data_IF_954123882903
#
_entry.id   IF_954123882903
#
_cell.length_a   1.000
_cell.length_b   1.000
_cell.length_c   1.000
_cell.angle_alpha   90.00
_cell.angle_beta   90.00
_cell.angle_gamma   90.00
#
_symmetry.space_group_name_H-M   'P 1'
#
loop_
_entity.id
_entity.type
_entity.pdbx_description
1 polymer ?
#
# COMPACT_ATOMS: atom_id res chain seq x y z
N UNK A 1 12.65 13.93 4.20
CA UNK A 1 11.19 13.71 3.92
C UNK A 1 10.22 13.90 5.13
N UNK A 2 8.74 14.01 5.08
CA UNK A 2 8.23 13.98 6.22
C UNK A 2 6.90 13.05 6.19
N UNK A 3 7.57 11.88 7.14
CA UNK A 3 6.37 10.61 6.90
C UNK A 3 5.33 11.08 8.12
N UNK A 4 3.97 11.91 7.94
CA UNK A 4 3.09 11.24 9.36
C UNK A 4 2.44 10.11 9.46
N UNK A 5 3.46 9.05 10.17
CA UNK A 5 3.42 7.72 10.11
C UNK A 5 4.26 7.06 11.50
N UNK A 6 3.69 5.85 11.50
CA UNK A 6 4.66 5.45 12.91
C UNK A 6 5.73 4.66 11.79
N UNK A 7 6.44 5.03 10.97
CA UNK A 7 7.73 4.48 9.88
C UNK A 7 8.70 3.58 10.87
N UNK A 8 9.14 2.78 10.26
CA UNK A 8 8.21 1.83 9.63
C UNK A 8 7.55 0.54 10.30
N UNK A 9 6.40 0.05 9.76
CA UNK A 9 5.11 -0.40 10.19
C UNK A 9 4.93 -1.70 9.36
N UNK A 10 5.51 -1.80 8.56
CA UNK A 10 5.27 -3.14 7.49
C UNK A 10 4.00 -3.25 6.82
N UNK A 11 3.41 -2.27 6.03
CA UNK A 11 2.33 -1.88 5.27
C UNK A 11 2.38 -0.75 4.51
N UNK A 12 1.73 -0.55 3.51
CA UNK A 12 1.35 0.31 2.00
C UNK A 12 2.87 1.23 2.30
N UNK A 13 1.65 1.96 2.70
CA UNK A 13 2.78 3.67 2.76
C UNK A 13 3.81 3.75 3.21
N UNK A 14 4.40 2.76 4.62
CA UNK A 14 5.50 2.54 4.40
C UNK A 14 6.26 1.86 3.94
N UNK A 15 6.13 0.81 3.52
CA UNK A 15 6.72 0.37 1.90
C UNK A 15 7.42 1.49 1.44
N UNK A 16 6.52 2.47 0.60
CA UNK A 16 6.98 3.53 -0.44
C UNK A 16 7.74 4.49 0.00
N UNK A 17 7.56 4.92 1.24
CA UNK A 17 8.33 5.84 1.94
C UNK A 17 9.91 5.63 1.78
N UNK A 18 10.26 3.86 2.76
CA UNK A 18 11.16 2.93 2.69
C UNK A 18 11.75 3.00 1.18
N UNK A 19 10.91 2.96 0.03
CA UNK A 19 11.72 2.74 -1.31
C UNK A 19 12.29 3.71 -1.60
N UNK A 20 11.69 4.74 -1.76
CA UNK A 20 11.65 5.71 -2.52
C UNK A 20 12.81 6.72 -1.19
N UNK A 21 12.97 6.61 -0.02
CA UNK A 21 14.23 7.02 0.48
C UNK A 21 15.55 5.86 0.46
N UNK A 22 15.23 4.52 0.21
CA UNK A 22 16.35 3.90 -0.05
C UNK A 22 16.89 4.00 -1.69
N UNK A 23 16.13 4.39 -2.85
CA UNK A 23 16.05 4.42 -4.12
C UNK A 23 17.38 5.94 -4.09
N UNK A 24 16.62 6.62 -3.48
CA UNK A 24 17.47 7.87 -3.60
C UNK A 24 18.82 8.26 -2.88
N UNK A 25 18.80 7.39 -1.98
CA UNK A 25 19.98 7.36 -1.18
C UNK A 25 20.73 6.38 -2.24
N UNK A 26 20.80 5.30 -3.11
CA UNK A 26 21.34 4.70 -4.06
C UNK A 26 21.86 5.43 -5.31
N UNK A 27 21.07 6.66 -5.21
CA UNK A 27 21.10 7.59 -6.56
C UNK A 27 21.84 8.53 -6.31
N UNK A 28 22.74 8.63 -4.63
CA UNK A 28 23.62 9.62 -4.31
C UNK A 28 23.30 10.82 -3.57
N UNK A 29 21.86 10.58 -3.11
CA UNK A 29 20.80 11.78 -2.20
C UNK A 29 21.25 11.50 -0.67
N UNK A 30 21.15 12.33 0.19
CA UNK A 30 21.39 12.30 1.14
C UNK A 30 19.72 12.32 1.99
N UNK A 31 19.44 11.72 2.21
CA UNK A 31 18.18 11.14 2.74
C UNK A 31 17.72 11.56 4.42
N UNK A 32 16.60 12.26 4.65
CA UNK A 32 16.72 11.88 6.16
C UNK A 32 14.86 12.05 6.72
N UNK A 33 14.17 11.03 7.29
CA UNK A 33 12.81 10.86 7.29
C UNK A 33 12.44 11.20 8.54
N UNK A 34 11.78 12.40 8.73
CA UNK A 34 10.95 12.72 10.19
C UNK A 34 10.02 12.17 9.96
N UNK A 35 10.07 11.28 11.18
CA UNK A 35 8.13 10.34 11.54
C UNK A 35 7.72 10.62 12.87
N UNK A 36 7.09 10.02 13.25
CA UNK A 36 6.47 9.60 14.43
C UNK A 36 7.37 8.62 15.07
N UNK A 37 7.28 8.80 16.30
CA UNK A 37 8.17 8.17 17.95
C UNK A 37 7.82 6.56 17.43
N UNK A 38 7.01 6.07 16.65
CA UNK A 38 6.47 4.60 16.71
C UNK A 38 7.53 4.02 15.96
N UNK A 39 7.50 2.98 15.79
CA UNK A 39 8.38 2.23 14.37
C UNK A 39 9.34 1.34 14.90
N UNK A 40 9.86 0.88 13.77
CA UNK A 40 11.50 0.42 13.86
C UNK A 40 12.08 1.02 12.81
N UNK A 41 13.52 1.31 13.45
CA UNK A 41 14.70 1.76 12.70
C UNK A 41 15.04 0.77 11.47
N UNK A 42 15.06 1.16 10.34
CA UNK A 42 15.33 0.57 9.13
C UNK A 42 17.61 0.70 9.13
N UNK A 43 18.01 -0.48 9.45
CA UNK A 43 19.56 0.21 8.73
C UNK A 43 20.12 0.89 7.43
N UNK A 44 20.51 1.57 7.53
CA UNK A 44 21.07 2.38 6.73
C UNK A 44 20.02 3.72 6.40
N UNK A 45 19.20 4.06 6.99
CA UNK A 45 18.24 5.39 6.90
C UNK A 45 18.75 6.04 8.07
N UNK A 46 18.58 7.30 7.75
CA UNK A 46 18.41 8.56 8.75
C UNK A 46 16.82 8.87 9.20
N UNK A 47 16.69 8.11 10.45
CA UNK A 47 15.18 8.22 10.57
C UNK A 47 15.22 9.13 12.11
N UNK A 48 14.71 10.47 12.09
CA UNK A 48 14.28 11.41 12.92
C UNK A 48 12.89 11.30 13.37
N UNK A 49 12.85 10.72 15.08
CA UNK A 49 11.17 10.51 15.39
C UNK A 49 10.90 11.59 15.99
N UNK A 50 9.99 11.87 16.77
CA UNK A 50 9.24 12.90 17.63
C UNK A 50 9.60 12.43 18.76
N UNK A 51 9.20 13.24 19.74
CA UNK A 51 9.44 12.98 21.17
C UNK A 51 7.94 11.79 21.49
N UNK A 52 8.20 10.91 22.79
CA UNK A 52 7.25 9.72 22.89
C UNK A 52 6.39 10.77 23.38
N UNK A 53 4.95 10.09 23.31
CA UNK A 53 3.71 10.82 24.50
C UNK A 53 3.70 9.87 25.37
N UNK A 54 4.42 9.87 26.73
CA UNK A 54 3.97 9.54 27.82
C UNK A 54 3.02 8.15 27.75
N UNK A 55 1.62 8.32 27.84
CA UNK A 55 0.59 7.81 27.82
C UNK A 55 0.05 6.69 26.36
N UNK A 56 0.41 6.89 25.58
CA UNK A 56 -0.34 6.44 24.72
C UNK A 56 0.97 5.25 24.12
N UNK A 57 0.85 3.67 23.75
CA UNK A 57 1.17 2.55 23.41
C UNK A 57 1.08 2.34 21.69
N UNK A 58 -0.21 2.62 21.02
CA UNK A 58 -0.65 1.89 20.48
C UNK A 58 0.27 2.26 19.21
N UNK A 59 0.48 1.41 18.14
CA UNK A 59 -0.03 2.04 16.45
C UNK A 59 -1.46 2.55 15.82
N UNK A 60 -0.89 4.10 15.34
CA UNK A 60 -2.09 4.49 14.50
C UNK A 60 -2.17 3.87 13.06
N UNK A 61 -2.71 3.17 12.67
CA UNK A 61 -3.32 2.43 10.84
C UNK A 61 -4.53 3.44 10.77
N UNK A 62 -4.22 4.52 9.82
CA UNK A 62 -5.19 5.15 9.04
C UNK A 62 -5.58 6.20 9.81
N UNK A 63 -7.28 6.81 9.88
CA UNK A 63 -6.94 8.24 9.98
C UNK A 63 -7.90 8.25 11.60
N UNK A 64 -7.29 9.19 12.46
CA UNK A 64 -7.54 9.30 13.91
C UNK A 64 -7.24 10.68 14.24
N UNK A 65 -8.32 10.88 15.44
CA UNK A 65 -8.33 12.15 15.98
C UNK A 65 -7.31 12.40 16.86
N UNK A 66 -6.55 11.99 16.97
CA UNK A 66 -5.07 11.97 17.82
C UNK A 66 -4.11 12.37 17.08
N UNK A 67 -4.14 12.35 15.78
CA UNK A 67 -2.92 12.69 14.26
C UNK A 67 -3.08 14.31 14.83
N UNK A 68 -3.53 15.31 15.51
CA UNK A 68 -2.86 16.45 15.11
C UNK A 68 -2.36 17.21 16.32
N UNK A 69 -1.74 16.22 17.39
CA UNK A 69 -1.09 16.54 18.35
C UNK A 69 0.50 15.68 17.68
N UNK A 70 0.28 14.37 16.98
CA UNK A 70 1.77 13.54 16.48
C UNK A 70 2.12 15.14 15.63
N UNK A 71 0.81 15.16 14.36
CA UNK A 71 1.35 16.78 13.56
C UNK A 71 2.60 17.74 14.49
N UNK A 72 1.40 17.86 15.18
CA UNK A 72 2.37 19.23 15.71
C UNK A 72 3.91 18.75 15.93
N UNK A 73 4.17 17.68 16.73
CA UNK A 73 4.82 17.17 17.06
C UNK A 73 6.35 17.12 16.17
N UNK A 74 5.72 16.59 14.86
CA UNK A 74 6.84 16.29 14.01
C UNK A 74 6.76 17.56 13.08
N UNK A 75 5.81 18.70 13.34
CA UNK A 75 5.94 20.15 12.46
C UNK A 75 7.60 20.42 13.03
N UNK A 76 7.04 20.76 14.77
CA UNK A 76 8.33 20.75 15.51
C UNK A 76 9.51 20.25 15.08
N UNK A 77 9.63 19.04 15.11
CA UNK A 77 10.88 18.03 14.67
C UNK A 77 11.02 18.23 13.23
N UNK A 78 10.28 18.31 12.15
CA UNK A 78 11.20 18.65 10.74
C UNK A 78 11.23 19.83 10.70
N UNK A 79 11.26 20.76 11.86
CA UNK A 79 11.71 22.84 11.16
C UNK A 79 12.87 22.32 12.45
N UNK A 80 12.65 21.49 13.57
CA UNK A 80 14.42 21.33 14.14
C UNK A 80 15.40 20.74 13.51
N UNK A 81 14.69 19.67 12.41
CA UNK A 81 16.29 19.08 11.24
C UNK A 81 16.65 20.15 10.42
N UNK A 82 15.31 20.66 9.73
CA UNK A 82 15.23 21.34 8.72
C UNK A 82 16.69 22.75 8.78
N UNK A 83 16.21 23.29 9.97
CA UNK A 83 17.13 24.59 10.74
C UNK A 83 18.52 24.55 10.01
N UNK A 84 19.29 23.41 10.90
CA UNK A 84 20.87 23.11 10.28
C UNK A 84 21.09 22.43 9.06
N UNK A 85 20.44 21.21 8.74
CA UNK A 85 20.53 20.68 7.67
C UNK A 85 20.59 21.49 6.12
N UNK A 86 19.44 22.76 6.20
CA UNK A 86 19.37 23.26 5.02
C UNK A 86 18.94 22.49 3.65
N UNK A 87 17.70 21.34 3.90
CA UNK A 87 17.66 20.90 2.55
C UNK A 87 17.23 21.33 1.35
N UNK A 88 17.61 20.78 0.13
CA UNK A 88 17.42 21.34 -1.14
C UNK A 88 15.69 21.14 -1.17
N UNK A 89 15.28 19.72 -0.95
CA UNK A 89 13.83 19.60 -0.98
C UNK A 89 13.33 19.48 0.51
N UNK A 90 12.32 19.72 0.67
CA UNK A 90 10.65 19.26 1.28
C UNK A 90 10.62 18.26 0.62
N UNK A 91 10.14 16.72 0.96
CA UNK A 91 9.52 15.74 0.50
C UNK A 91 8.50 15.04 1.31
N UNK A 92 7.33 15.80 1.14
CA UNK A 92 5.99 15.63 2.62
C UNK A 92 5.19 14.31 1.68
N UNK A 93 5.11 13.37 2.31
CA UNK A 93 4.22 12.24 2.41
C UNK A 93 2.81 12.60 3.08
N UNK A 94 1.97 12.02 2.36
CA UNK A 94 0.36 12.51 2.57
C UNK A 94 0.21 13.53 3.01
N UNK A 95 -1.05 13.77 3.23
CA UNK A 95 -1.56 15.42 2.92
C UNK A 95 -0.91 16.38 4.42
N UNK A 96 -0.74 16.01 5.71
CA UNK A 96 -0.10 16.12 6.61
C UNK A 96 1.00 16.36 6.21
N UNK A 97 1.93 15.41 5.82
CA UNK A 97 3.12 15.74 5.35
C UNK A 97 3.28 16.81 4.34
N UNK A 98 2.41 16.88 3.57
CA UNK A 98 2.53 18.04 3.01
C UNK A 98 2.43 19.70 3.65
N UNK A 99 1.04 19.64 4.17
CA UNK A 99 0.98 20.75 4.70
C UNK A 99 2.27 20.96 6.09
N UNK A 100 2.99 20.13 6.26
CA UNK A 100 3.70 20.51 7.41
C UNK A 100 5.05 21.07 6.56
N UNK A 101 5.43 19.97 5.43
CA UNK A 101 6.43 20.73 4.47
C UNK A 101 6.33 22.00 4.30
N UNK A 102 4.65 22.19 3.68
CA UNK A 102 4.61 23.50 3.17
C UNK A 102 5.41 24.48 3.88
N UNK A 103 4.50 24.49 5.66
CA UNK A 103 5.44 25.22 6.70
C UNK A 103 7.00 25.68 6.81
N UNK A 104 7.54 23.91 7.13
CA UNK A 104 8.84 24.23 6.72
C UNK A 104 9.69 24.59 5.76
N UNK A 105 9.18 23.84 4.62
CA UNK A 105 9.85 24.55 3.43
C UNK A 105 9.92 25.97 3.10
N UNK A 106 8.96 26.97 3.76
CA UNK A 106 8.76 28.35 3.63
C UNK A 106 9.90 28.76 4.66
N UNK A 107 10.37 28.48 5.63
CA UNK A 107 11.37 29.27 6.70
C UNK A 107 12.27 28.72 6.29
N UNK A 108 12.82 27.40 5.73
CA UNK A 108 14.26 27.16 5.68
C UNK A 108 14.28 27.41 3.93
N UNK A 109 13.61 28.04 3.10
CA UNK A 109 13.77 28.47 2.02
C UNK A 109 13.58 26.83 0.55
N UNK A 110 12.92 26.06 1.25
CA UNK A 110 13.31 24.79 0.22
C UNK A 110 11.86 24.42 -0.60
N UNK A 111 11.45 24.05 -1.39
CA UNK A 111 10.42 23.82 -2.39
C UNK A 111 10.07 22.35 -2.01
N UNK A 112 8.87 22.53 -1.78
CA UNK A 112 7.86 21.40 -1.38
C UNK A 112 7.52 20.52 -2.65
N UNK A 113 7.75 19.16 -2.60
CA UNK A 113 7.47 18.11 -3.36
C UNK A 113 6.53 17.23 -2.71
N UNK A 114 5.28 16.90 -3.01
CA UNK A 114 4.20 15.98 -1.94
C UNK A 114 3.77 15.04 -3.06
N UNK A 115 3.95 14.52 -2.15
CA UNK A 115 3.59 12.46 -2.78
C UNK A 115 2.15 12.19 -2.07
N UNK A 116 1.38 12.33 -3.07
CA UNK A 116 -0.15 12.08 -3.21
C UNK A 116 0.15 10.69 -3.03
N UNK A 117 -1.00 10.00 -1.94
CA UNK A 117 -1.13 7.89 -2.51
C UNK A 117 -2.28 8.06 -2.09
N UNK A 118 -3.79 8.96 -1.98
CA UNK A 118 -4.89 8.50 -2.19
C UNK A 118 -5.78 10.36 -1.74
N UNK A 119 -6.92 10.18 -2.15
CA UNK A 119 -7.79 11.51 -1.48
C UNK A 119 -8.08 10.83 -0.06
N UNK A 120 -7.65 11.91 0.79
CA UNK A 120 -7.67 12.12 2.41
C UNK A 120 -9.22 12.21 2.54
N UNK A 121 -9.37 12.39 1.95
CA UNK A 121 -11.39 12.82 2.61
C UNK A 121 -12.05 11.58 1.98
N UNK A 122 -11.90 10.81 0.76
CA UNK A 122 -12.19 9.45 0.09
C UNK A 122 -11.87 8.46 1.03
N UNK A 123 -10.19 8.27 1.14
CA UNK A 123 -9.99 7.29 2.73
C UNK A 123 -10.97 7.55 3.65
N UNK A 124 -11.11 8.43 3.93
CA UNK A 124 -12.01 9.20 5.23
C UNK A 124 -13.18 8.53 5.34
N UNK A 125 -13.84 8.71 4.31
CA UNK A 125 -15.20 8.04 4.08
C UNK A 125 -15.13 6.69 3.80
N UNK A 126 -14.16 6.02 3.54
CA UNK A 126 -14.14 4.79 3.06
C UNK A 126 -14.38 3.87 4.12
N UNK A 127 -13.01 4.33 5.27
CA UNK A 127 -13.05 3.82 6.33
C UNK A 127 -14.01 4.11 7.82
N UNK A 128 -14.95 5.27 6.92
CA UNK A 128 -15.56 5.23 7.76
C UNK A 128 -15.87 6.47 8.94
N UNK A 129 -14.76 7.22 9.09
CA UNK A 129 -14.34 8.20 9.85
C UNK A 129 -15.33 9.45 9.15
N UNK A 130 -15.84 9.73 8.17
CA UNK A 130 -16.44 10.86 7.68
C UNK A 130 -17.32 10.74 7.50
N UNK A 131 -18.58 10.97 7.16
CA UNK A 131 -20.19 11.03 6.73
C UNK A 131 -19.70 11.89 5.57
N UNK A 132 -20.18 11.62 4.38
CA UNK A 132 -20.05 12.35 3.06
C UNK A 132 -21.07 13.77 3.32
N UNK A 133 -22.51 13.42 3.80
CA UNK A 133 -23.26 13.86 4.00
C UNK A 133 -23.63 14.83 5.23
N UNK A 134 -22.43 14.40 6.07
CA UNK A 134 -22.06 15.27 7.65
C UNK A 134 -21.30 16.50 7.39
N UNK A 135 -21.85 17.63 8.99
CA UNK A 135 -21.38 18.61 8.84
C UNK A 135 -19.84 18.90 8.30
N UNK A 136 -19.05 17.79 8.69
CA UNK A 136 -17.25 18.10 8.51
C UNK A 136 -16.88 17.36 7.36
N UNK A 137 -17.55 17.18 6.13
CA UNK A 137 -17.13 16.64 4.72
C UNK A 137 -16.79 18.15 3.77
N UNK A 138 -17.85 18.78 4.31
CA UNK A 138 -17.28 20.16 3.43
C UNK A 138 -16.26 21.02 3.82
N UNK A 139 -15.45 21.49 4.88
CA UNK A 139 -14.50 21.77 5.35
C UNK A 139 -13.19 21.00 5.63
N UNK A 140 -13.06 19.71 5.25
CA UNK A 140 -12.24 18.77 5.51
C UNK A 140 -11.80 18.99 3.66
N UNK A 141 -12.88 18.89 3.21
CA UNK A 141 -12.88 18.41 1.46
C UNK A 141 -12.15 19.89 0.75
N UNK A 142 -12.52 21.03 1.62
CA UNK A 142 -12.18 22.47 1.23
C UNK A 142 -10.69 22.42 1.44
N UNK A 143 -9.98 22.09 2.87
CA UNK A 143 -8.91 21.51 3.37
C UNK A 143 -7.95 20.85 2.79
N UNK A 144 -8.00 20.16 2.18
CA UNK A 144 -7.74 18.97 1.29
C UNK A 144 -7.30 19.84 -0.22
N UNK A 145 -8.54 20.59 -0.64
CA UNK A 145 -7.98 20.95 -1.68
C UNK A 145 -7.17 22.31 -1.68
N UNK A 146 -6.78 22.73 -0.49
CA UNK A 146 -6.16 23.92 -0.17
C UNK A 146 -4.71 23.25 0.15
N UNK A 147 -4.44 21.45 0.47
CA UNK A 147 -3.43 21.36 0.37
C UNK A 147 -2.72 20.87 -0.45
N UNK A 148 -3.68 20.68 -1.57
CA UNK A 148 -3.07 20.32 -2.88
C UNK A 148 -2.42 21.01 -4.06
N UNK A 149 -3.04 22.29 -3.50
CA UNK A 149 -2.68 23.40 -4.06
C UNK A 149 -0.99 24.37 -3.51
N UNK A 150 -0.34 23.44 -2.47
CA UNK A 150 0.84 24.24 -1.95
C UNK A 150 1.92 23.55 -2.28
N UNK A 151 2.27 22.49 -3.11
CA UNK A 151 3.47 22.08 -3.18
C UNK A 151 3.86 23.28 -4.70
N UNK A 152 4.93 22.58 -5.38
CA UNK A 152 5.57 23.46 -6.16
C UNK A 152 5.53 21.78 -7.59
N UNK A 153 5.49 20.75 -7.03
CA UNK A 153 5.45 19.32 -7.52
C UNK A 153 4.31 18.41 -7.00
N UNK A 154 3.82 17.55 -7.32
CA UNK A 154 2.99 16.79 -7.31
C UNK A 154 3.42 15.07 -7.46
N UNK A 155 3.60 13.78 -6.91
CA UNK A 155 4.07 12.97 -7.30
C UNK A 155 2.43 12.34 -6.79
N UNK A 156 1.90 11.34 -7.98
CA UNK A 156 1.35 10.85 -7.60
C UNK A 156 1.47 9.17 -7.63
N UNK A 157 0.73 7.70 -6.87
CA UNK A 157 0.98 6.69 -6.95
C UNK A 157 0.44 5.65 -7.97
N UNK A 158 -0.58 6.39 -8.91
CA UNK A 158 -0.86 5.88 -9.83
C UNK A 158 -1.43 7.36 -11.13
N UNK A 159 -1.67 6.36 -12.06
CA UNK A 159 -2.39 7.65 -13.09
C UNK A 159 -3.50 8.11 -12.87
N UNK A 160 -4.83 7.02 -12.36
CA UNK A 160 -5.98 7.15 -12.00
C UNK A 160 -5.47 8.45 -10.64
N UNK A 161 -4.75 8.66 -9.88
CA UNK A 161 -4.41 9.25 -8.87
C UNK A 161 -4.44 11.19 -9.93
N UNK A 162 -3.24 11.03 -10.44
CA UNK A 162 -3.05 12.25 -11.37
C UNK A 162 -4.49 12.86 -11.82
N UNK A 163 -5.37 11.93 -12.61
CA UNK A 163 -6.39 12.24 -12.58
C UNK A 163 -7.83 12.94 -12.29
N UNK A 164 -7.19 12.03 -11.22
CA UNK A 164 -8.80 12.61 -10.09
C UNK A 164 -7.85 14.36 -9.72
N UNK A 165 -6.74 14.40 -9.08
CA UNK A 165 -6.32 15.63 -9.06
C UNK A 165 -6.51 16.79 -9.89
N UNK A 166 -6.31 16.41 -11.39
CA UNK A 166 -6.59 17.09 -12.59
C UNK A 166 -8.02 17.81 -12.59
N UNK A 167 -9.06 16.34 -12.41
CA UNK A 167 -10.70 16.69 -12.06
C UNK A 167 -11.46 16.97 -10.80
N UNK A 168 -10.87 17.03 -10.01
CA UNK A 168 -11.54 17.21 -8.94
C UNK A 168 -11.34 17.99 -8.01
N UNK A 169 -9.57 18.30 -7.95
CA UNK A 169 -9.10 19.21 -7.22
C UNK A 169 -8.35 20.43 -8.17
N UNK A 170 -8.86 20.01 -9.47
CA UNK A 170 -8.57 21.56 -10.29
C UNK A 170 -6.95 21.52 -10.47
N UNK A 171 -6.27 20.71 -9.94
CA UNK A 171 -4.54 20.97 -9.94
C UNK A 171 -4.27 20.69 -11.29
N UNK A 172 -2.87 21.68 -11.58
CA UNK A 172 -2.55 21.93 -13.10
C UNK A 172 -1.61 20.74 -13.53
N UNK A 173 -1.90 20.21 -14.35
CA UNK A 173 -1.32 18.85 -15.10
C UNK A 173 0.26 19.33 -15.13
N UNK A 174 0.99 20.30 -15.59
CA UNK A 174 2.19 20.06 -15.18
C UNK A 174 2.67 20.58 -14.04
N UNK A 175 1.89 20.64 -12.70
CA UNK A 175 2.48 20.01 -11.21
C UNK A 175 2.57 18.88 -10.97
N UNK A 176 1.95 17.96 -12.00
CA UNK A 176 1.44 16.62 -11.71
C UNK A 176 2.30 15.64 -12.24
N UNK A 177 3.59 14.74 -11.74
CA UNK A 177 3.50 13.51 -11.81
C UNK A 177 3.10 12.24 -11.55
N UNK A 178 2.50 11.26 -12.21
CA UNK A 178 2.47 9.91 -12.26
C UNK A 178 3.85 9.38 -12.44
N UNK A 179 4.05 8.47 -10.57
CA UNK A 179 4.97 7.45 -10.38
C UNK A 179 4.49 6.74 -9.47
N UNK A 180 3.88 5.84 -10.66
CA UNK A 180 3.28 4.44 -9.90
C UNK A 180 3.74 4.15 -8.97
N UNK A 181 2.94 3.27 -8.05
CA UNK A 181 3.78 2.27 -6.74
C UNK A 181 4.75 1.25 -7.99
N UNK A 182 6.17 1.00 -7.19
CA UNK A 182 6.76 -0.01 -7.41
C UNK A 182 7.22 -1.10 -6.75
N UNK A 183 7.77 -1.95 -6.90
CA UNK A 183 8.49 -3.35 -6.08
C UNK A 183 9.72 -3.74 -6.61
N UNK A 184 10.43 -3.95 -5.48
CA UNK A 184 11.71 -4.43 -5.42
C UNK A 184 11.66 -6.16 -6.08
N UNK A 185 11.49 -6.32 -7.48
CA UNK A 185 11.99 -7.53 -8.06
C UNK A 185 12.77 -8.86 -8.10
N UNK A 186 13.82 -7.97 -7.10
CA UNK A 186 14.68 -9.03 -6.90
C UNK A 186 14.52 -9.34 -5.31
N UNK A 187 13.58 -8.56 -4.71
CA UNK A 187 13.44 -9.01 -3.47
C UNK A 187 11.84 -9.68 -3.16
N UNK A 188 11.16 -9.62 -3.99
CA UNK A 188 9.95 -10.26 -4.43
C UNK A 188 10.06 -11.38 -5.39
N UNK A 189 10.59 -11.94 -5.79
CA UNK A 189 10.90 -13.30 -6.19
C UNK A 189 10.45 -14.56 -6.15
N UNK A 190 10.03 -15.10 -6.90
CA UNK A 190 9.34 -16.75 -7.17
C UNK A 190 10.44 -17.49 -6.27
N UNK A 191 9.57 -18.61 -5.38
CA UNK A 191 10.42 -19.38 -4.67
C UNK A 191 11.66 -20.14 -5.51
N UNK A 192 13.06 -20.03 -4.87
CA UNK A 192 14.18 -20.62 -5.61
C UNK A 192 13.89 -21.98 -5.04
N UNK A 193 13.50 -22.69 -3.83
CA UNK A 193 13.11 -23.85 -3.27
C UNK A 193 11.98 -24.47 -2.97
N UNK A 194 11.33 -25.39 -3.81
CA UNK A 194 9.68 -26.22 -3.87
C UNK A 194 9.68 -26.85 -1.99
N UNK A 195 10.84 -27.36 -1.81
CA UNK A 195 11.79 -27.77 -0.55
C UNK A 195 10.68 -26.92 0.88
N UNK A 196 11.17 -25.48 0.87
CA UNK A 196 11.39 -24.34 1.44
C UNK A 196 9.47 -24.35 1.85
N UNK A 197 9.09 -23.83 0.36
CA UNK A 197 7.38 -23.59 0.60
C UNK A 197 6.72 -24.77 0.96
N UNK A 198 7.37 -25.85 0.99
CA UNK A 198 6.42 -27.47 1.37
C UNK A 198 6.71 -27.24 3.24
N UNK A 199 7.91 -27.12 3.85
CA UNK A 199 8.07 -26.92 5.14
C UNK A 199 7.48 -26.30 5.34
N UNK A 200 7.14 -24.82 5.08
CA UNK A 200 6.40 -23.36 5.53
C UNK A 200 5.52 -23.52 5.64
N UNK A 201 4.43 -24.55 4.58
CA UNK A 201 3.29 -24.74 4.28
C UNK A 201 2.75 -25.42 5.70
N UNK A 202 3.75 -27.10 5.47
CA UNK A 202 3.26 -27.38 6.54
C UNK A 202 3.25 -26.95 8.01
N UNK A 203 4.20 -25.93 8.29
CA UNK A 203 4.46 -25.05 9.73
C UNK A 203 3.39 -24.54 10.06
N UNK A 204 2.83 -24.10 8.60
CA UNK A 204 1.38 -23.52 8.94
C UNK A 204 -0.01 -24.19 9.19
N UNK A 205 0.82 -25.22 8.65
CA UNK A 205 -0.92 -26.32 9.26
C UNK A 205 -1.81 -25.99 7.95
N UNK A 206 -1.13 -25.73 6.78
CA UNK A 206 -1.46 -26.30 5.35
C UNK A 206 -1.53 -27.56 5.00
N UNK A 207 -2.07 -27.88 4.62
CA UNK A 207 -2.51 -29.78 3.84
C UNK A 207 -1.81 -29.74 2.56
N UNK A 208 -0.69 -30.59 2.42
CA UNK A 208 0.20 -30.73 1.50
C UNK A 208 -0.61 -30.34 -0.48
N UNK A 209 -1.65 -30.91 -0.20
CA UNK A 209 -2.76 -31.55 -1.28
C UNK A 209 -3.32 -30.39 -1.69
N UNK A 210 -3.48 -29.38 -0.61
CA UNK A 210 -4.25 -28.50 -0.93
C UNK A 210 -4.02 -27.28 -2.12
N UNK A 211 -4.89 -26.89 -3.05
CA UNK A 211 -4.62 -25.39 -3.82
C UNK A 211 -4.37 -24.07 -3.27
N UNK A 212 -3.74 -23.31 -3.12
CA UNK A 212 -3.75 -22.21 -1.75
C UNK A 212 -3.80 -21.13 -2.71
N UNK A 213 -4.96 -20.33 -2.06
CA UNK A 213 -5.38 -18.55 -2.25
C UNK A 213 -4.72 -18.02 -0.94
N UNK A 214 -3.72 -16.99 -1.79
CA UNK A 214 -3.09 -15.83 -0.56
C UNK A 214 -3.63 -14.81 -0.74
N UNK A 215 -3.28 -14.14 0.46
CA UNK A 215 -3.98 -12.62 0.99
C UNK A 215 -3.15 -12.22 1.41
N UNK A 216 -2.32 -10.69 1.12
CA UNK A 216 -1.74 -9.80 2.04
C UNK A 216 -2.05 -8.93 2.05
N UNK A 217 -1.93 -8.07 3.18
CA UNK A 217 -2.30 -7.26 3.87
C UNK A 217 -3.47 -6.69 4.63
N UNK A 218 -3.67 -5.17 4.83
CA UNK A 218 -4.80 -4.94 6.09
C UNK A 218 -5.63 -5.85 5.78
N UNK A 219 -6.14 -5.94 7.20
CA UNK A 219 -7.73 -6.53 7.48
C UNK A 219 -8.48 -5.75 7.79
N UNK A 220 -9.35 -5.43 6.38
CA UNK A 220 -10.41 -4.31 6.76
C UNK A 220 -11.28 -4.41 5.77
N UNK A 221 -12.73 -4.05 6.04
CA UNK A 221 -13.92 -4.17 5.00
C UNK A 221 -13.49 -3.39 3.59
N UNK A 222 -12.84 -2.61 3.75
CA UNK A 222 -12.15 -1.58 2.45
C UNK A 222 -11.46 -2.41 1.70
N UNK A 223 -10.80 -3.40 2.73
CA UNK A 223 -9.55 -3.89 1.56
C UNK A 223 -10.50 -5.55 1.04
N UNK A 224 -11.87 -5.84 1.36
CA UNK A 224 -12.25 -6.99 1.19
C UNK A 224 -12.57 -8.12 1.24
N UNK A 225 -11.65 -8.03 2.87
CA UNK A 225 -10.88 -9.12 2.98
C UNK A 225 -12.37 -9.97 4.25
N UNK A 226 -13.55 -9.29 4.30
CA UNK A 226 -15.21 -9.95 4.24
C UNK A 226 -15.68 -10.71 3.55
N UNK A 227 -15.54 -9.75 2.21
CA UNK A 227 -15.84 -10.30 0.92
C UNK A 227 -15.20 -11.54 0.00
N UNK A 228 -13.53 -11.42 0.39
CA UNK A 228 -13.15 -13.05 0.63
C UNK A 228 -13.52 -13.82 1.18
N UNK A 229 -13.48 -13.91 2.57
CA UNK A 229 -14.13 -14.77 3.57
C UNK A 229 -15.78 -15.37 3.08
N UNK A 230 -16.43 -14.53 2.10
CA UNK A 230 -17.92 -14.98 1.57
C UNK A 230 -18.03 -16.34 0.27
N UNK A 231 -16.89 -15.18 -0.22
CA UNK A 231 -16.37 -15.62 -1.61
C UNK A 231 -15.94 -17.17 -1.41
N UNK A 232 -14.60 -17.15 -0.21
CA UNK A 232 -14.16 -18.43 0.18
C UNK A 232 -15.70 -19.28 0.38
N UNK A 233 -16.58 -18.82 0.96
CA UNK A 233 -17.39 -20.36 1.73
C UNK A 233 -18.41 -20.30 0.31
N UNK A 234 -18.46 -19.48 -0.57
CA UNK A 234 -18.69 -20.30 -2.22
C UNK A 234 -18.18 -21.14 -2.82
N UNK A 235 -16.61 -20.68 -3.24
CA UNK A 235 -15.99 -21.42 -3.73
C UNK A 235 -15.61 -22.79 -2.97
N UNK A 236 -15.67 -23.09 -1.74
CA UNK A 236 -15.28 -24.29 -1.06
C UNK A 236 -16.58 -25.51 -0.95
N UNK A 237 -17.71 -25.01 -1.59
CA UNK A 237 -19.02 -25.88 -2.04
C UNK A 237 -18.44 -26.63 -2.89
N UNK A 238 -18.02 -26.03 -4.09
CA UNK A 238 -17.60 -26.15 -5.43
C UNK A 238 -16.33 -26.98 -5.40
N UNK A 239 -15.37 -26.30 -4.63
CA UNK A 239 -13.60 -26.78 -4.66
C UNK A 239 -13.25 -27.11 -3.50
N UNK A 240 -13.91 -28.42 -2.50
CA UNK A 240 -13.30 -28.18 -1.12
C UNK A 240 -12.02 -28.51 -0.96
N UNK A 241 -10.78 -28.23 -2.21
CA UNK A 241 -9.77 -28.79 -1.97
C UNK A 241 -8.65 -27.47 -2.22
N UNK A 242 -9.60 -26.31 -1.74
CA UNK A 242 -8.69 -24.91 -1.87
C UNK A 242 -8.67 -24.51 -0.29
N UNK A 243 -7.35 -24.05 0.07
CA UNK A 243 -7.13 -23.37 1.16
C UNK A 243 -6.79 -21.73 1.20
N UNK A 244 -7.00 -21.03 2.30
CA UNK A 244 -6.98 -19.35 2.17
C UNK A 244 -5.88 -19.15 2.92
N UNK A 245 -4.32 -18.42 2.56
CA UNK A 245 -3.63 -18.10 3.35
C UNK A 245 -4.06 -16.65 3.39
N UNK A 246 -4.16 -16.32 4.89
CA UNK A 246 -4.90 -14.40 4.89
C UNK A 246 -3.73 -14.09 5.85
N UNK A 247 -2.56 -13.18 5.11
CA UNK A 247 -1.31 -12.57 6.14
C UNK A 247 -1.70 -11.48 6.09
N UNK A 248 -2.19 -10.78 7.48
CA UNK A 248 -3.04 -9.40 7.66
C UNK A 248 -3.07 -9.30 9.17
N UNK A 249 -3.33 -7.90 9.48
CA UNK A 249 -3.45 -7.06 10.50
C UNK A 249 -3.95 -5.62 10.13
N UNK A 250 -4.78 -5.33 11.08
CA UNK A 250 -5.37 -5.47 12.74
C UNK A 250 -6.71 -6.54 12.69
N UNK A 251 -7.30 -6.99 14.20
CA UNK A 251 -8.27 -7.20 13.86
C UNK A 251 -8.67 -8.67 13.46
N UNK A 252 -7.72 -9.54 13.30
CA UNK A 252 -7.35 -11.14 13.08
C UNK A 252 -8.91 -11.49 13.87
N UNK A 253 -8.99 -11.52 15.02
CA UNK A 253 -10.42 -12.22 15.84
C UNK A 253 -11.59 -12.40 14.92
N UNK A 254 -11.84 -10.90 14.74
CA UNK A 254 -12.33 -10.66 14.28
C UNK A 254 -12.58 -11.13 12.81
N UNK A 255 -12.26 -11.54 11.82
CA UNK A 255 -11.63 -12.45 10.58
C UNK A 255 -11.79 -13.90 11.08
N UNK A 256 -11.32 -14.52 12.11
CA UNK A 256 -10.99 -15.48 12.63
C UNK A 256 -12.63 -16.27 12.85
N UNK A 257 -13.47 -15.38 13.68
CA UNK A 257 -15.17 -15.32 14.43
C UNK A 257 -15.82 -14.95 12.76
N UNK A 258 -15.50 -14.37 12.15
CA UNK A 258 -16.10 -14.56 10.40
C UNK A 258 -16.25 -15.72 9.98
N UNK A 259 -14.79 -16.38 9.66
CA UNK A 259 -14.52 -17.34 9.44
C UNK A 259 -15.53 -18.77 9.48
N UNK A 260 -15.37 -18.81 11.05
CA UNK A 260 -16.17 -19.91 12.01
C UNK A 260 -17.60 -19.74 11.56
N UNK A 261 -18.50 -18.46 11.73
CA UNK A 261 -19.84 -18.52 11.48
C UNK A 261 -19.82 -18.64 9.94
N UNK A 262 -18.99 -18.66 8.85
CA UNK A 262 -18.87 -18.98 7.33
C UNK A 262 -18.38 -20.53 7.33
N UNK A 263 -18.30 -21.21 8.56
CA UNK A 263 -17.90 -22.33 8.19
C UNK A 263 -16.80 -23.03 7.36
N UNK A 264 -16.02 -22.08 7.17
CA UNK A 264 -15.23 -22.11 6.21
C UNK A 264 -13.65 -22.41 7.28
N UNK A 265 -13.38 -22.08 8.33
CA UNK A 265 -12.53 -22.15 9.22
C UNK A 265 -11.23 -22.96 9.09
N UNK A 266 -11.60 -24.30 8.63
CA UNK A 266 -10.74 -25.31 8.57
C UNK A 266 -10.16 -25.09 7.03
N UNK A 267 -10.47 -24.79 6.29
CA UNK A 267 -10.15 -24.00 4.89
C UNK A 267 -8.99 -22.21 5.04
N UNK A 268 -8.79 -21.87 6.34
CA UNK A 268 -8.28 -20.78 6.16
C UNK A 268 -7.39 -20.39 7.27
N UNK A 269 -6.04 -20.46 6.99
CA UNK A 269 -5.07 -19.77 8.04
C UNK A 269 -4.68 -18.29 7.79
N UNK A 270 -4.69 -17.41 9.30
CA UNK A 270 -4.67 -16.47 9.63
C UNK A 270 -3.07 -16.06 10.36
N UNK A 271 -2.21 -15.53 9.48
CA UNK A 271 -0.83 -15.60 10.13
C UNK A 271 -0.99 -14.30 11.00
N UNK A 272 -1.60 -13.53 11.38
CA UNK A 272 -1.72 -11.70 11.59
C UNK A 272 -0.50 -11.15 10.59
N UNK A 273 0.26 -10.70 11.69
CA UNK A 273 0.99 -9.46 11.10
C UNK A 273 2.53 -10.24 10.85
N UNK A 274 3.05 -10.59 9.68
CA UNK A 274 4.36 -10.89 9.59
C UNK A 274 5.18 -9.92 8.98
N UNK A 275 6.91 -9.70 9.22
CA UNK A 275 7.75 -9.03 8.77
C UNK A 275 7.54 -8.91 7.16
N UNK A 276 7.78 -7.73 6.96
CA UNK A 276 7.91 -7.07 5.56
C UNK A 276 9.30 -8.31 4.52
N UNK A 277 10.14 -8.46 5.55
CA UNK A 277 11.58 -9.51 4.92
C UNK A 277 11.03 -10.57 4.51
N UNK A 278 10.17 -11.48 5.54
CA UNK A 278 9.28 -12.94 5.27
C UNK A 278 8.47 -12.70 4.05
N UNK A 279 7.44 -11.49 3.64
CA UNK A 279 6.36 -11.51 2.61
C UNK A 279 6.69 -12.84 1.27
N UNK A 280 8.23 -12.45 0.84
CA UNK A 280 8.06 -13.50 -0.14
C UNK A 280 7.97 -14.78 -0.05
N UNK A 281 8.22 -15.56 1.02
CA UNK A 281 8.45 -16.79 1.30
C UNK A 281 6.99 -17.34 1.66
N UNK A 282 6.24 -16.28 2.07
CA UNK A 282 4.83 -16.81 1.90
C UNK A 282 3.91 -16.54 1.18
N UNK A 283 4.12 -15.89 0.30
CA UNK A 283 3.37 -15.28 -1.09
C UNK A 283 3.96 -16.79 -2.01
N UNK A 284 5.33 -17.20 -1.63
CA UNK A 284 5.94 -18.35 -2.69
C UNK A 284 4.78 -19.51 -2.71
N UNK A 285 4.14 -20.06 -1.20
CA UNK A 285 3.03 -20.74 -1.35
C UNK A 285 1.86 -20.65 -2.06
N UNK A 286 1.43 -19.32 -2.48
CA UNK A 286 0.03 -18.92 -3.56
C UNK A 286 0.29 -19.97 -4.79
N UNK A 287 -1.09 -20.38 -5.08
CA UNK A 287 -1.08 -21.04 -6.27
C UNK A 287 -1.98 -19.78 -7.09
N UNK A 288 -2.49 -19.03 -6.45
CA UNK A 288 -3.34 -17.92 -6.86
C UNK A 288 -3.33 -16.54 -6.00
N UNK A 289 -3.16 -15.62 -6.32
CA UNK A 289 -3.10 -14.33 -5.17
C UNK A 289 -4.34 -13.57 -5.48
N UNK A 290 -4.70 -13.21 -4.29
CA UNK A 290 -6.71 -12.23 -4.65
C UNK A 290 -6.14 -10.88 -4.05
N UNK A 291 -6.98 -9.96 -4.50
CA UNK A 291 -6.80 -8.42 -4.03
C UNK A 291 -7.91 -7.74 -4.05
N UNK A 292 -9.07 -8.34 -3.41
CA UNK A 292 -10.30 -7.80 -3.85
C UNK A 292 -10.62 -6.27 -2.58
N UNK A 293 -9.93 -5.43 -3.12
CA UNK A 293 -9.82 -3.97 -2.34
C UNK A 293 -10.99 -2.99 -3.21
N UNK A 294 -12.14 -2.61 -2.79
CA UNK A 294 -12.67 -1.83 -2.56
C UNK A 294 -12.53 -0.13 -3.37
N UNK A 295 -11.62 0.03 -2.46
CA UNK A 295 -10.73 1.58 -3.10
C UNK A 295 -10.79 1.61 -4.10
N UNK A 296 -11.09 2.95 -5.18
CA UNK A 296 -10.63 3.61 -6.07
C UNK A 296 -9.81 4.46 -6.32
N UNK A 297 -9.36 5.28 -5.12
CA UNK A 297 -8.66 6.30 -5.01
C UNK A 297 -7.05 5.71 -4.64
N UNK A 298 -7.04 4.93 -3.84
CA UNK A 298 -5.14 4.64 -3.65
C UNK A 298 -4.60 3.60 -4.23
N UNK A 299 -3.37 3.47 -4.34
CA UNK A 299 -2.51 2.46 -4.87
C UNK A 299 -2.59 1.22 -4.02
N UNK A 300 -2.05 0.19 -5.01
CA UNK A 300 -2.22 -1.30 -4.89
C UNK A 300 -0.78 -2.00 -4.92
N UNK A 301 0.06 -1.46 -3.75
CA UNK A 301 1.14 -2.42 -3.88
C UNK A 301 1.13 -3.54 -3.36
N UNK A 302 0.05 -4.45 -3.01
CA UNK A 302 0.09 -5.87 -3.06
C UNK A 302 0.01 -6.58 -4.00
N UNK A 303 -0.37 -5.90 -5.10
CA UNK A 303 -0.57 -6.44 -6.40
C UNK A 303 1.15 -6.34 -7.13
N UNK A 304 1.64 -5.71 -6.96
CA UNK A 304 3.00 -5.35 -7.45
C UNK A 304 3.27 -6.28 -6.57
N UNK A 305 3.45 -6.90 -5.57
CA UNK A 305 4.03 -8.00 -5.40
C UNK A 305 3.60 -9.05 -5.52
N UNK A 306 2.42 -9.62 -5.59
CA UNK A 306 1.76 -10.60 -6.26
C UNK A 306 2.50 -11.11 -7.66
N UNK A 307 2.67 -9.21 -8.39
CA UNK A 307 3.34 -9.43 -9.75
C UNK A 307 4.68 -9.74 -9.54
N UNK A 308 5.82 -9.26 -9.29
CA UNK A 308 6.71 -9.40 -8.54
C UNK A 308 7.04 -11.20 -8.56
N UNK A 309 6.20 -11.39 -7.97
CA UNK A 309 6.38 -13.15 -7.21
C UNK A 309 6.05 -14.35 -8.73
N UNK A 310 5.28 -13.63 -10.02
CA UNK A 310 4.60 -14.35 -10.74
C UNK A 310 3.47 -15.32 -10.38
N UNK A 311 2.72 -14.13 -9.67
CA UNK A 311 1.50 -15.32 -9.46
C UNK A 311 0.48 -14.71 -9.65
N UNK A 312 -0.63 -15.95 -10.63
CA UNK A 312 -1.68 -15.29 -10.96
C UNK A 312 -2.66 -14.78 -9.86
N UNK A 313 -3.04 -13.31 -10.38
CA UNK A 313 -3.82 -12.38 -9.56
C UNK A 313 -5.34 -12.65 -10.25
N UNK A 314 -6.11 -12.07 -8.98
CA UNK A 314 -7.56 -12.18 -8.92
C UNK A 314 -7.57 -10.68 -8.17
N UNK A 315 -8.20 -9.90 -9.07
CA UNK A 315 -8.30 -8.32 -8.46
C UNK A 315 -10.14 -8.17 -8.63
N UNK A 316 -10.67 -7.16 -7.45
CA UNK A 316 -12.02 -6.63 -8.14
C UNK A 316 -11.33 -5.74 -9.50
N UNK A 317 -12.21 -5.13 -10.59
CA UNK A 317 -12.20 -4.79 -11.71
C UNK A 317 -12.49 -3.02 -11.12
N UNK A 318 -11.69 -2.72 -10.74
CA UNK A 318 -11.64 -1.08 -10.59
C UNK A 318 -10.05 -0.58 -11.25
N UNK A 319 -10.21 1.02 -11.13
CA UNK A 319 -9.01 1.50 -11.40
C UNK A 319 -7.24 1.35 -11.45
N UNK A 320 -7.04 1.10 -10.50
CA UNK A 320 -5.80 0.62 -9.80
C UNK A 320 -5.43 -0.65 -10.37
N UNK A 321 -6.66 -1.22 -10.07
CA UNK A 321 -6.05 -2.88 -10.91
C UNK A 321 -6.07 -2.98 -12.01
N UNK A 322 -7.13 -2.13 -13.29
CA UNK A 322 -6.54 -2.39 -14.43
C UNK A 322 -5.54 -2.18 -14.52
N UNK A 323 -4.81 -0.67 -14.13
CA UNK A 323 -3.75 0.34 -14.30
C UNK A 323 -2.31 -0.86 -14.31
N UNK A 324 -2.18 -1.61 -12.83
CA UNK A 324 -1.19 -2.83 -13.03
C UNK A 324 -1.47 -3.64 -13.73
N UNK A 325 -2.29 -4.43 -13.78
CA UNK A 325 -2.49 -5.73 -14.39
C UNK A 325 -2.72 -5.82 -15.62
N UNK A 326 -3.20 -4.66 -16.15
CA UNK A 326 -3.88 -4.29 -17.66
C UNK A 326 -5.21 -5.63 -18.27
N UNK A 327 -4.51 -6.52 -19.00
CA UNK A 327 -4.92 -7.38 -19.66
C UNK A 327 -4.78 -9.15 -19.42
N UNK A 328 -3.93 -9.08 -18.65
CA UNK A 328 -2.92 -10.38 -17.49
C UNK A 328 -3.78 -10.38 -16.21
N UNK A 329 -4.55 -9.61 -15.54
CA UNK A 329 -5.37 -9.48 -14.28
C UNK A 329 -6.62 -10.98 -14.51
N UNK A 330 -7.26 -11.18 -13.63
CA UNK A 330 -8.52 -12.22 -13.74
C UNK A 330 -8.96 -10.97 -12.74
N UNK A 331 -10.12 -10.66 -13.39
CA UNK A 331 -11.23 -9.40 -12.67
C UNK A 331 -12.61 -10.39 -12.05
N UNK A 332 -13.03 -9.61 -10.93
CA UNK A 332 -14.26 -10.01 -10.37
C UNK A 332 -14.89 -8.24 -10.13
N UNK A 333 -16.10 -8.21 -10.20
CA UNK A 333 -17.35 -7.27 -10.66
C UNK A 333 -16.82 -6.55 -8.73
N UNK A 334 -16.18 -5.91 -8.51
CA UNK A 334 -16.27 -4.79 -6.97
C UNK A 334 -17.73 -5.30 -6.20
N UNK A 335 -17.07 -5.39 -5.64
CA UNK A 335 -18.06 -5.99 -4.25
C UNK A 335 -19.09 -7.02 -4.33
N UNK A 336 -19.08 -7.97 -5.21
CA UNK A 336 -19.47 -9.03 -5.73
C UNK A 336 -18.98 -10.19 -5.28
N UNK A 337 -19.20 -11.10 -3.99
CA UNK A 337 -19.02 -12.10 -4.04
C UNK A 337 -18.55 -13.25 -4.53
N UNK A 338 -19.82 -13.49 -5.20
CA UNK A 338 -20.23 -14.88 -6.49
C UNK A 338 -19.33 -14.48 -7.65
N UNK A 339 -19.14 -13.19 -7.88
CA UNK A 339 -18.16 -13.13 -9.38
C UNK A 339 -16.54 -13.31 -8.60
N UNK A 340 -16.11 -13.16 -7.42
CA UNK A 340 -15.22 -13.54 -7.07
C UNK A 340 -15.02 -14.67 -7.16
N UNK A 341 -15.54 -15.77 -6.38
CA UNK A 341 -15.64 -16.93 -6.38
C UNK A 341 -15.58 -17.88 -7.65
N UNK A 342 -16.18 -17.05 -8.66
CA UNK A 342 -15.53 -17.69 -10.02
C UNK A 342 -14.51 -17.23 -10.02
N UNK A 343 -14.44 -16.12 -10.10
CA UNK A 343 -13.17 -15.75 -10.90
C UNK A 343 -11.56 -16.40 -10.17
N UNK A 344 -11.96 -16.84 -8.90
CA UNK A 344 -11.29 -17.56 -8.22
C UNK A 344 -10.65 -19.08 -8.78
N UNK A 345 -11.94 -19.61 -9.06
CA UNK A 345 -12.38 -20.82 -9.41
C UNK A 345 -11.50 -20.92 -10.98
N UNK A 346 -11.82 -19.88 -11.69
CA UNK A 346 -11.42 -19.57 -13.54
C UNK A 346 -9.81 -19.79 -13.01
N UNK A 347 -9.32 -19.17 -12.09
CA UNK A 347 -8.17 -19.01 -12.28
C UNK A 347 -7.09 -20.64 -11.79
N UNK A 348 -7.52 -21.04 -10.83
CA UNK A 348 -7.64 -22.63 -10.47
C UNK A 348 -7.70 -23.49 -11.35
N UNK A 349 -8.79 -23.73 -12.02
CA UNK A 349 -8.86 -24.62 -12.93
C UNK A 349 -8.05 -24.72 -14.16
N UNK A 350 -7.81 -23.07 -14.95
CA UNK A 350 -6.63 -22.74 -15.80
C UNK A 350 -5.23 -22.75 -15.02
N UNK A 351 -4.68 -24.02 -14.41
CA UNK A 351 -3.75 -23.56 -13.99
C UNK A 351 -2.38 -23.42 -14.66
N UNK A 352 -1.97 -23.96 -16.07
CA UNK A 352 -1.19 -23.41 -17.17
C UNK A 352 -1.36 -22.57 -17.67
N UNK A 353 -2.56 -21.96 -17.84
CA UNK A 353 -2.73 -20.73 -18.94
C UNK A 353 -2.50 -19.31 -17.18
N UNK A 354 -3.13 -20.08 -16.45
CA UNK A 354 -2.47 -18.96 -15.25
C UNK A 354 -1.45 -18.43 -14.84
N UNK A 355 -0.38 -19.52 -14.44
CA UNK A 355 1.01 -19.84 -14.45
C UNK A 355 1.50 -19.06 -15.73
N UNK A 356 1.48 -18.91 -16.87
CA UNK A 356 1.57 -18.33 -17.93
C UNK A 356 1.45 -16.53 -18.11
N UNK A 357 0.03 -16.16 -17.43
CA UNK A 357 -0.31 -14.87 -17.36
C UNK A 357 0.61 -14.43 -16.05
N UNK A 358 0.93 -15.18 -14.62
CA UNK A 358 1.44 -14.94 -13.53
C UNK A 358 3.22 -14.50 -14.14
N UNK A 359 3.78 -15.33 -15.10
CA UNK A 359 4.73 -15.16 -15.77
C UNK A 359 4.60 -13.60 -16.27
N UNK A 360 4.16 -13.38 -16.71
CA UNK A 360 3.52 -12.41 -17.85
C UNK A 360 3.76 -10.95 -17.19
N UNK A 361 2.84 -11.35 -16.03
CA UNK A 361 2.81 -10.20 -14.91
C UNK A 361 4.20 -9.87 -14.33
N UNK A 362 4.96 -10.92 -14.02
CA UNK A 362 6.12 -10.77 -13.58
C UNK A 362 6.95 -9.57 -14.17
N UNK A 363 7.19 -10.15 -15.86
CA UNK A 363 7.90 -9.02 -17.08
C UNK A 363 7.59 -7.53 -17.22
N UNK A 364 6.05 -7.79 -16.88
CA UNK A 364 5.12 -6.30 -16.79
C UNK A 364 5.73 -5.90 -15.69
N UNK A 365 5.84 -6.00 -14.54
CA UNK A 365 6.24 -5.13 -13.43
C UNK A 365 7.77 -5.19 -13.25
N UNK A 366 8.78 -5.91 -14.15
CA UNK A 366 10.07 -5.49 -13.92
C UNK A 366 10.61 -4.43 -14.92
N UNK A 367 9.21 -4.57 -15.93
CA UNK A 367 10.02 -3.71 -17.24
C UNK A 367 8.95 -1.69 -16.78
N UNK A 368 7.78 -2.24 -16.08
CA UNK A 368 7.11 -0.75 -15.87
C UNK A 368 6.69 -0.72 -14.54
N UNK A 369 7.06 -0.91 -13.28
CA UNK A 369 7.33 -1.18 -11.75
C UNK A 369 8.57 -0.98 -11.31
N UNK A 370 9.31 -0.75 -11.37
CA UNK A 370 10.93 -0.70 -10.68
C UNK A 370 11.19 0.35 -10.18
N UNK A 371 11.09 0.29 -8.91
CA UNK A 371 12.50 1.64 -8.34
C UNK A 371 13.54 2.37 -8.67
N UNK A 372 14.31 1.61 -9.40
CA UNK A 372 15.14 2.37 -10.60
C UNK A 372 14.52 3.68 -11.37
N UNK A 373 13.86 3.17 -11.73
CA UNK A 373 12.97 3.84 -13.10
C UNK A 373 12.07 4.89 -12.36
N UNK A 374 11.72 4.77 -11.05
CA UNK A 374 10.76 5.66 -10.01
C UNK A 374 11.78 6.66 -9.65
N UNK A 375 13.07 5.96 -9.14
CA UNK A 375 13.74 7.20 -8.43
C UNK A 375 14.25 8.31 -9.62
N UNK A 376 14.68 7.94 -10.95
CA UNK A 376 15.03 8.68 -11.57
C UNK A 376 13.94 10.06 -12.22
N UNK A 377 12.47 9.04 -11.86
CA UNK A 377 11.88 10.26 -12.35
C UNK A 377 11.37 10.99 -11.13
N UNK A 378 11.45 10.62 -9.64
CA UNK A 378 11.62 11.42 -8.56
C UNK A 378 12.61 12.21 -8.75
N UNK A 379 13.80 12.41 -9.26
CA UNK A 379 14.77 13.20 -10.04
C UNK A 379 14.54 14.25 -10.43
N UNK A 380 14.44 14.11 -11.41
CA UNK A 380 13.41 15.01 -12.54
C UNK A 380 12.70 15.51 -11.74
N UNK A 381 11.46 15.46 -11.53
CA UNK A 381 10.61 15.97 -10.58
C UNK A 381 11.67 17.00 -9.39
N UNK A 382 12.21 17.15 -8.57
CA UNK A 382 13.28 17.49 -7.79
C UNK A 382 14.04 18.71 -8.36
N UNK A 383 14.86 18.34 -9.76
CA UNK A 383 15.11 19.11 -10.46
C UNK A 383 14.82 20.52 -11.32
N UNK A 384 13.58 19.76 -11.43
CA UNK A 384 12.14 21.20 -11.82
C UNK A 384 11.99 22.03 -11.13
N UNK A 385 11.85 21.67 -9.92
CA UNK A 385 11.60 22.48 -8.86
C UNK A 385 12.59 23.37 -8.19
N UNK A 386 13.49 23.07 -8.29
CA UNK A 386 14.83 23.52 -7.80
C UNK A 386 15.43 24.18 -8.61
N UNK A 387 15.17 24.24 -9.75
CA UNK A 387 15.39 25.94 -10.72
C UNK A 387 14.27 26.88 -10.63
#
# INVERSE_FOLDING_TARGET
MIAPTSFFADYGCHVRILEEASILQRLGNRVTVCTYNRGRDIPGLDIRRTAAIPWRTDYEVGSSRHKVAFDALLAWKSLAVALPTRPDIIHGHLHEGALIGSLVGKVVGAPLVFDFQGSMTAEMVDHRFLDPQGKLYRPLRWLEERIVQLPKAIITSSHHAAELLQKEFSCPGSKITAISDCVNADFFAPARSAAAVSELGAALGIPAEREVVVYLGLLAQWQGTDLLLQAAAELLLRRPNVHFLIMGFPSVEIYQSLAQNLGVADHVTFTGKIPYEQAPSYLGIGDVAVAPKMSTTEGSGKLLNYMAMGIPTVAFDVPVSREYLGDLGIYAQPGDTSSLALALETALDRKDASQALGLALRERVIQRHSWSVAGESILEVYDRVSA
#
